data_IF_952956514632
#
_entry.id   IF_952956514632
#
_cell.length_a   1.000
_cell.length_b   1.000
_cell.length_c   1.000
_cell.angle_alpha   90.00
_cell.angle_beta   90.00
_cell.angle_gamma   90.00
#
_symmetry.space_group_name_H-M   'P 1'
#
loop_
_entity.id
_entity.type
_entity.pdbx_description
1 polymer ?
#
# COMPACT_ATOMS: atom_id res chain seq x y z
N UNK A 1 -10.78 -5.08 22.91
CA UNK A 1 -12.34 -4.43 22.06
C UNK A 1 -12.02 -5.92 21.21
N UNK A 2 -13.95 -6.12 21.19
CA UNK A 2 -14.03 -7.44 20.23
C UNK A 2 -14.18 -7.31 19.16
N UNK A 3 -14.33 -8.25 17.92
CA UNK A 3 -14.85 -8.24 16.54
C UNK A 3 -16.12 -7.56 16.62
N UNK A 4 -16.70 -6.95 15.74
CA UNK A 4 -18.03 -7.15 14.82
C UNK A 4 -18.90 -8.15 15.35
N UNK A 5 -20.36 -8.42 15.55
CA UNK A 5 -20.94 -9.27 15.47
C UNK A 5 -21.40 -9.65 14.36
N UNK A 6 -21.74 -11.11 13.87
CA UNK A 6 -22.06 -11.26 12.78
C UNK A 6 -23.95 -10.15 12.64
N UNK A 7 -24.48 -10.21 13.54
CA UNK A 7 -25.53 -9.21 13.39
C UNK A 7 -24.83 -7.49 13.12
N UNK A 8 -23.88 -7.17 13.68
CA UNK A 8 -23.60 -5.29 13.36
C UNK A 8 -22.95 -5.66 11.55
N UNK A 9 -22.52 -6.74 11.05
CA UNK A 9 -22.20 -6.79 9.93
C UNK A 9 -23.33 -6.72 8.70
N UNK A 10 -24.52 -7.15 9.34
CA UNK A 10 -25.80 -7.55 8.56
C UNK A 10 -26.49 -5.96 8.68
N UNK A 11 -26.16 -5.16 9.61
CA UNK A 11 -26.90 -3.76 9.76
C UNK A 11 -26.19 -3.18 9.13
N UNK A 12 -24.64 -3.29 8.69
CA UNK A 12 -23.96 -2.48 7.87
C UNK A 12 -24.57 -3.32 6.25
N UNK A 13 -24.24 -3.77 6.09
CA UNK A 13 -24.89 -4.32 4.37
C UNK A 13 -26.06 -3.42 4.25
N UNK A 14 -27.31 -3.75 5.02
CA UNK A 14 -28.25 -3.07 4.51
C UNK A 14 -28.27 -1.54 5.10
N UNK A 15 -27.32 -1.09 5.52
CA UNK A 15 -26.80 0.35 5.39
C UNK A 15 -26.26 0.95 4.35
N UNK A 16 -25.37 -0.46 3.79
CA UNK A 16 -24.88 0.22 2.74
C UNK A 16 -25.85 0.57 1.35
N UNK A 17 -26.84 -0.69 1.33
CA UNK A 17 -27.82 -0.97 0.54
C UNK A 17 -28.48 0.40 0.15
N UNK A 18 -28.83 0.71 1.74
CA UNK A 18 -30.15 2.15 2.07
C UNK A 18 -29.43 3.22 1.23
N UNK A 19 -27.95 3.68 1.95
CA UNK A 19 -27.14 4.75 1.39
C UNK A 19 -26.93 4.73 -0.31
N UNK A 20 -26.87 3.78 -0.60
CA UNK A 20 -26.66 3.78 -1.93
C UNK A 20 -27.96 4.24 -2.63
N UNK A 21 -29.38 3.31 -2.12
CA UNK A 21 -30.84 3.67 -2.96
C UNK A 21 -31.09 4.52 -2.69
N UNK A 22 -30.90 5.40 -1.59
CA UNK A 22 -31.53 6.85 -0.63
C UNK A 22 -30.86 8.03 -1.74
N UNK A 23 -29.69 8.31 -2.23
CA UNK A 23 -28.73 8.89 -2.97
C UNK A 23 -28.74 8.55 -4.32
N UNK A 24 -29.60 7.30 -5.01
CA UNK A 24 -29.61 7.32 -6.67
C UNK A 24 -28.11 6.93 -7.02
N UNK A 25 -27.08 6.87 -6.10
CA UNK A 25 -25.56 6.08 -6.75
C UNK A 25 -25.89 4.90 -7.22
N UNK A 26 -25.64 5.18 -8.64
CA UNK A 26 -25.35 3.95 -8.98
C UNK A 26 -24.01 3.05 -9.14
N UNK A 27 -24.16 2.08 -8.89
CA UNK A 27 -22.78 1.77 -9.00
C UNK A 27 -22.78 0.39 -10.17
N UNK A 28 -21.61 0.59 -11.12
CA UNK A 28 -21.83 -0.41 -12.10
C UNK A 28 -21.22 -1.71 -11.89
N UNK A 29 -20.56 -1.95 -11.07
CA UNK A 29 -19.94 -3.75 -10.35
C UNK A 29 -20.38 -3.45 -8.76
N UNK A 30 -22.18 -3.18 -8.81
CA UNK A 30 -22.69 -3.27 -7.49
C UNK A 30 -22.24 -4.46 -6.68
N UNK A 31 -22.51 -5.76 -7.10
CA UNK A 31 -21.26 -6.69 -6.13
C UNK A 31 -19.80 -6.56 -5.96
N UNK A 32 -19.28 -6.35 -6.50
CA UNK A 32 -17.99 -5.91 -5.86
C UNK A 32 -17.64 -4.86 -4.99
N UNK A 33 -18.34 -3.69 -5.74
CA UNK A 33 -18.29 -2.22 -4.81
C UNK A 33 -18.74 -2.58 -3.35
N UNK A 34 -19.92 -3.90 -3.33
CA UNK A 34 -20.57 -4.02 -2.32
C UNK A 34 -19.59 -5.11 -1.46
N UNK A 35 -19.15 -6.27 -2.03
CA UNK A 35 -17.91 -6.69 -1.28
C UNK A 35 -16.52 -5.80 -0.65
N UNK A 36 -16.30 -5.17 -1.47
CA UNK A 36 -14.57 -4.70 -0.85
C UNK A 36 -15.16 -3.62 0.13
N UNK A 37 -16.45 -2.78 -0.10
CA UNK A 37 -16.85 -2.54 0.96
C UNK A 37 -17.28 -2.79 2.64
N UNK A 38 -17.69 -4.10 2.30
CA UNK A 38 -17.83 -4.92 3.39
C UNK A 38 -16.57 -5.37 3.80
N UNK A 39 -16.02 -6.24 3.27
CA UNK A 39 -14.51 -6.31 3.79
C UNK A 39 -13.47 -5.19 4.70
N UNK A 40 -13.63 -3.76 4.29
CA UNK A 40 -13.62 -2.74 4.82
C UNK A 40 -14.14 -2.49 6.59
N UNK A 41 -15.67 -2.95 5.97
CA UNK A 41 -16.28 -2.49 7.77
C UNK A 41 -16.24 -4.04 8.10
N UNK A 42 -15.65 -4.86 8.29
CA UNK A 42 -15.17 -6.01 8.54
C UNK A 42 -13.94 -5.88 9.71
N UNK A 43 -13.00 -5.63 8.81
CA UNK A 43 -11.33 -5.13 9.18
C UNK A 43 -11.60 -3.95 9.97
N UNK A 44 -12.26 -2.74 9.64
CA UNK A 44 -12.00 -1.38 10.01
C UNK A 44 -13.33 -0.99 10.92
N UNK A 45 -13.43 -1.45 12.12
CA UNK A 45 -14.93 -1.38 12.81
C UNK A 45 -15.52 0.11 12.94
N UNK A 46 -14.33 1.21 12.93
CA UNK A 46 -15.08 2.54 12.92
C UNK A 46 -14.94 3.40 11.80
N UNK A 47 -15.00 2.19 10.59
CA UNK A 47 -14.96 3.02 9.48
C UNK A 47 -16.88 2.68 9.62
N UNK A 48 -17.89 3.45 8.59
CA UNK A 48 -18.91 3.83 8.33
C UNK A 48 -19.30 4.10 7.23
N UNK A 49 -20.43 3.28 6.03
CA UNK A 49 -20.93 4.03 5.17
C UNK A 49 -22.00 5.18 5.12
N UNK A 50 -21.20 6.11 3.83
CA UNK A 50 -22.33 7.30 3.65
C UNK A 50 -22.20 7.59 2.84
N UNK A 51 -22.78 9.27 2.47
CA UNK A 51 -23.02 10.00 1.00
C UNK A 51 -22.00 11.13 1.41
N UNK A 52 -21.02 11.82 0.66
CA UNK A 52 -20.65 12.84 0.63
C UNK A 52 -19.73 13.31 -0.29
N UNK A 53 -19.71 14.60 -0.65
CA UNK A 53 -18.68 15.52 -1.61
C UNK A 53 -17.00 14.92 -1.32
N UNK A 54 -17.07 14.59 -2.32
CA UNK A 54 -15.47 14.53 -2.61
C UNK A 54 -14.92 16.45 -2.64
N UNK A 55 -13.87 16.59 -1.94
CA UNK A 55 -13.50 18.58 -1.69
C UNK A 55 -13.34 19.04 -3.07
N UNK A 56 -13.94 19.85 -3.75
CA UNK A 56 -14.25 20.43 -4.61
C UNK A 56 -14.90 19.99 -5.95
N UNK A 57 -16.08 18.92 -5.52
CA UNK A 57 -17.17 18.95 -6.47
C UNK A 57 -18.42 18.68 -5.68
N UNK A 58 -19.33 19.29 -6.23
CA UNK A 58 -20.88 18.91 -6.25
C UNK A 58 -21.81 18.26 -6.23
N UNK A 59 -20.75 17.02 -6.70
CA UNK A 59 -21.27 15.39 -7.03
C UNK A 59 -21.10 14.98 -5.62
N UNK A 60 -22.06 13.66 -5.39
CA UNK A 60 -22.32 13.26 -4.41
C UNK A 60 -21.84 11.60 -4.45
N UNK A 61 -20.87 11.67 -3.86
CA UNK A 61 -20.14 9.83 -3.32
C UNK A 61 -20.26 9.20 -2.64
N UNK A 62 -20.48 7.74 -3.14
CA UNK A 62 -20.73 6.90 -1.54
C UNK A 62 -19.21 6.58 -1.20
N UNK A 63 -19.03 6.92 0.44
CA UNK A 63 -17.26 6.72 1.44
C UNK A 63 -18.00 6.00 2.49
N UNK A 64 -16.93 5.38 2.24
CA UNK A 64 -16.31 4.70 3.90
C UNK A 64 -15.63 5.89 4.92
N UNK A 65 -16.39 6.02 5.95
CA UNK A 65 -15.49 7.46 6.54
C UNK A 65 -15.64 6.94 8.08
N UNK A 66 -14.89 7.54 8.64
CA UNK A 66 -14.32 7.24 10.13
C UNK A 66 -13.18 7.02 10.40
N UNK A 67 -12.74 6.73 11.68
CA UNK A 67 -11.30 6.42 12.43
C UNK A 67 -10.83 5.21 11.99
N UNK A 68 -9.60 5.10 11.73
CA UNK A 68 -8.36 4.10 11.96
C UNK A 68 -7.63 4.22 12.61
N UNK A 69 -7.10 3.21 13.25
CA UNK A 69 -6.33 3.32 14.22
C UNK A 69 -4.84 2.72 13.97
N UNK A 70 -4.45 3.69 13.90
CA UNK A 70 -2.56 3.66 13.30
C UNK A 70 -1.27 3.85 14.62
N UNK A 71 -0.45 3.59 13.99
CA UNK A 71 0.61 3.58 15.34
C UNK A 71 1.89 4.68 14.77
N UNK A 72 2.34 5.43 15.77
CA UNK A 72 3.90 5.89 15.43
C UNK A 72 4.24 6.36 16.88
N UNK A 73 5.53 5.66 17.11
CA UNK A 73 6.67 5.14 18.30
C UNK A 73 5.91 4.41 19.15
N UNK A 74 5.17 3.15 18.90
CA UNK A 74 4.04 2.44 19.46
C UNK A 74 3.46 3.09 20.47
N UNK A 75 2.88 4.55 19.81
CA UNK A 75 1.61 4.93 20.64
C UNK A 75 0.05 4.57 19.19
N UNK A 76 -0.51 4.09 19.54
CA UNK A 76 -1.96 4.14 19.09
C UNK A 76 -2.99 5.38 18.75
N UNK A 77 -2.92 5.98 17.66
CA UNK A 77 -3.20 7.33 17.07
C UNK A 77 -4.75 6.39 16.18
N UNK A 78 -5.86 7.75 16.48
CA UNK A 78 -7.30 7.20 16.12
C UNK A 78 -6.81 8.18 14.31
N UNK A 79 -6.80 8.16 13.33
CA UNK A 79 -6.99 9.37 12.43
C UNK A 79 -7.71 9.24 11.55
N UNK A 80 -8.54 10.66 11.26
CA UNK A 80 -9.95 10.54 10.42
C UNK A 80 -9.53 10.05 9.29
N UNK A 81 -10.15 9.55 9.24
CA UNK A 81 -10.43 9.48 7.03
C UNK A 81 -11.59 9.14 6.13
N UNK A 82 -11.51 9.51 5.16
CA UNK A 82 -12.62 8.58 4.19
C UNK A 82 -12.32 7.72 2.78
N UNK A 83 -12.80 6.75 2.21
CA UNK A 83 -12.43 6.35 1.59
C UNK A 83 -13.68 6.16 0.39
N UNK A 84 -13.23 7.16 -0.70
CA UNK A 84 -14.22 7.55 -1.69
C UNK A 84 -14.43 6.58 -3.13
N UNK A 85 -15.50 5.84 -3.26
CA UNK A 85 -15.70 4.89 -4.27
C UNK A 85 -16.16 5.59 -5.59
N UNK A 86 -15.55 5.39 -6.68
CA UNK A 86 -16.48 5.88 -7.59
C UNK A 86 -17.21 4.69 -8.41
N UNK A 87 -17.90 5.37 -9.55
CA UNK A 87 -18.73 3.88 -10.31
C UNK A 87 -18.29 3.22 -10.76
N UNK A 88 -16.99 3.90 -11.23
CA UNK A 88 -15.73 3.01 -11.91
C UNK A 88 -14.90 1.76 -11.27
N UNK A 89 -15.29 1.50 -9.78
CA UNK A 89 -14.59 0.77 -8.63
C UNK A 89 -15.33 -0.79 -9.08
N UNK A 90 -14.43 -1.48 -9.45
CA UNK A 90 -13.25 -1.49 -9.21
C UNK A 90 -11.62 -1.61 -10.28
N UNK A 91 -12.04 -0.99 -11.51
CA UNK A 91 -11.93 -0.67 -12.76
C UNK A 91 -10.96 0.72 -12.27
N UNK A 92 -11.77 1.52 -11.42
CA UNK A 92 -10.28 2.27 -10.95
C UNK A 92 -10.59 2.46 -9.32
N UNK A 93 -9.29 2.82 -9.45
CA UNK A 93 -8.85 2.62 -7.72
C UNK A 93 -9.95 3.58 -6.65
N UNK A 94 -9.93 3.17 -5.42
CA UNK A 94 -10.51 3.91 -4.50
C UNK A 94 -9.29 5.31 -4.00
N UNK A 95 -10.21 6.76 -3.66
CA UNK A 95 -9.93 8.25 -3.29
C UNK A 95 -9.67 8.00 -1.83
N UNK A 96 -8.48 7.51 -0.82
CA UNK A 96 -8.43 7.97 0.19
C UNK A 96 -8.19 9.39 0.57
N UNK A 97 -9.03 9.64 1.38
CA UNK A 97 -8.36 11.22 2.10
C UNK A 97 -8.59 10.96 3.44
N UNK A 98 -7.48 12.13 3.97
CA UNK A 98 -7.08 12.32 5.14
C UNK A 98 -8.16 13.67 5.63
N UNK A 99 -8.91 13.11 6.91
CA UNK A 99 -9.93 14.27 7.66
C UNK A 99 -9.56 15.15 8.66
N UNK A 100 -8.73 15.77 8.52
CA UNK A 100 -8.12 16.40 10.29
C UNK A 100 -9.78 17.12 11.06
N UNK A 101 -9.66 16.63 12.10
CA UNK A 101 -9.93 17.45 12.78
C UNK A 101 -9.57 18.67 12.95
N UNK A 102 -10.81 19.59 13.52
CA UNK A 102 -9.92 21.26 13.84
C UNK A 102 -9.14 21.50 14.54
N UNK A 103 -8.60 20.72 15.56
CA UNK A 103 -7.03 20.51 16.48
C UNK A 103 -6.52 19.89 15.78
N UNK A 104 -6.34 19.57 14.34
CA UNK A 104 -5.16 18.32 13.82
C UNK A 104 -4.82 19.40 12.79
N UNK A 105 -3.71 19.10 12.33
CA UNK A 105 -3.35 19.84 11.06
C UNK A 105 -2.19 18.64 10.40
N UNK A 106 -2.48 18.70 8.83
CA UNK A 106 -1.71 17.27 7.95
C UNK A 106 -0.04 18.31 7.86
N UNK A 107 0.73 17.36 7.70
CA UNK A 107 2.31 17.57 8.03
C UNK A 107 2.48 18.52 6.25
N UNK A 108 2.51 19.76 6.39
CA UNK A 108 3.58 20.58 4.92
C UNK A 108 4.34 19.47 4.16
N UNK A 109 4.38 19.93 3.54
CA UNK A 109 5.10 18.97 2.05
C UNK A 109 5.17 17.72 3.23
N UNK A 110 4.21 16.59 3.06
CA UNK A 110 4.09 15.22 3.02
C UNK A 110 4.29 14.77 1.86
N UNK A 111 5.24 13.57 1.63
CA UNK A 111 5.27 12.75 -0.14
C UNK A 111 4.09 11.95 0.10
N UNK A 112 3.20 11.30 1.00
CA UNK A 112 2.09 10.39 0.66
C UNK A 112 0.60 10.98 0.52
N UNK A 113 0.86 12.87 1.38
CA UNK A 113 -0.16 13.09 1.63
C UNK A 113 -0.50 14.53 1.56
N UNK A 114 -1.27 15.40 0.84
CA UNK A 114 -0.81 16.68 0.48
C UNK A 114 -1.80 17.50 0.95
N UNK A 115 -1.68 18.82 0.85
CA UNK A 115 -2.47 20.00 1.82
C UNK A 115 -4.06 19.76 2.26
N UNK A 116 -4.88 19.49 1.08
CA UNK A 116 -5.79 18.70 1.16
C UNK A 116 -6.30 17.64 1.92
N UNK A 117 -5.33 16.72 2.10
CA UNK A 117 -5.23 15.51 2.75
C UNK A 117 -5.57 14.23 1.84
N UNK A 118 -5.68 14.66 0.49
CA UNK A 118 -5.47 13.71 -1.08
C UNK A 118 -4.67 12.51 -0.48
N UNK A 119 -4.52 11.26 -0.35
CA UNK A 119 -3.22 10.37 -0.14
C UNK A 119 -2.95 9.78 -1.77
N UNK A 120 -1.37 9.87 -1.93
CA UNK A 120 -0.78 9.00 -3.05
C UNK A 120 0.47 7.70 -2.72
N UNK A 121 -0.34 6.88 -2.49
CA UNK A 121 0.47 5.32 -2.62
C UNK A 121 0.65 5.00 -4.30
N UNK A 122 1.98 4.19 -4.32
CA UNK A 122 2.07 2.87 -4.90
C UNK A 122 1.18 2.42 -5.12
N UNK A 123 0.55 1.46 -4.25
CA UNK A 123 -0.41 0.92 -3.97
C UNK A 123 -2.00 1.21 -4.76
N UNK A 124 -2.14 2.60 -5.18
CA UNK A 124 -3.39 2.63 -5.72
C UNK A 124 -3.14 3.15 -7.01
N UNK A 125 -1.43 3.35 -7.61
CA UNK A 125 -1.21 3.49 -8.82
C UNK A 125 -1.29 2.45 -9.71
N UNK A 126 -0.94 0.90 -8.91
CA UNK A 126 -0.59 -0.34 -9.58
C UNK A 126 -2.13 -0.95 -9.33
N UNK A 127 -3.15 -0.49 -8.94
CA UNK A 127 -4.18 -0.66 -8.36
C UNK A 127 -4.99 -1.35 -9.94
N UNK A 128 -5.48 -2.75 -9.56
CA UNK A 128 -6.38 -3.99 -10.41
C UNK A 128 -7.19 -4.19 -9.75
N UNK A 129 -8.12 -4.94 -10.71
CA UNK A 129 -9.26 -5.74 -10.28
C UNK A 129 -9.26 -6.91 -9.09
N UNK A 130 -7.84 -7.09 -9.03
CA UNK A 130 -7.71 -7.93 -8.00
C UNK A 130 -6.93 -6.96 -6.68
N UNK A 131 -6.78 -5.81 -6.68
CA UNK A 131 -6.34 -5.19 -5.13
C UNK A 131 -7.94 -4.96 -4.46
N UNK A 132 -7.10 -4.88 -3.06
CA UNK A 132 -7.60 -4.52 -1.92
C UNK A 132 -7.80 -3.32 -1.78
N UNK A 133 -8.95 -2.31 -0.70
CA UNK A 133 -8.82 -1.73 -0.20
C UNK A 133 -8.74 -1.83 1.31
N UNK A 134 -8.38 -3.12 1.87
CA UNK A 134 -8.27 -3.42 2.82
C UNK A 134 -6.29 -3.33 3.22
N UNK A 135 -6.12 -3.77 1.95
CA UNK A 135 -4.07 -3.81 1.83
C UNK A 135 -4.56 -2.32 1.77
N UNK A 136 -4.39 -1.15 0.52
CA UNK A 136 -4.83 0.30 0.60
C UNK A 136 -4.67 0.82 2.17
N UNK A 137 -5.94 0.04 2.94
CA UNK A 137 -5.38 0.80 4.61
C UNK A 137 -4.37 0.43 4.97
N UNK A 138 -3.69 -0.53 4.99
CA UNK A 138 -2.90 -1.00 5.45
C UNK A 138 -1.28 -0.09 5.70
N UNK A 139 -1.32 -0.28 4.07
CA UNK A 139 -0.07 0.94 3.65
C UNK A 139 -0.17 2.24 4.36
N UNK A 140 -1.64 2.93 3.90
CA UNK A 140 -1.71 3.70 4.82
C UNK A 140 -0.93 3.92 5.95
N UNK A 141 -1.38 3.10 6.80
CA UNK A 141 -0.84 2.79 7.88
C UNK A 141 0.49 2.15 8.32
N UNK A 142 1.34 2.25 7.40
CA UNK A 142 3.01 1.61 7.92
C UNK A 142 3.39 2.98 7.15
N UNK A 143 2.88 3.72 6.51
CA UNK A 143 3.12 5.53 6.17
C UNK A 143 3.20 6.19 7.13
N UNK A 144 1.78 6.03 7.91
CA UNK A 144 1.69 6.74 9.66
C UNK A 144 3.09 6.46 10.29
N UNK A 145 3.36 4.80 10.09
CA UNK A 145 4.04 4.43 10.82
C UNK A 145 5.83 4.93 10.87
N UNK A 146 5.81 5.07 9.60
CA UNK A 146 7.40 5.39 9.69
C UNK A 146 7.43 7.22 9.54
N UNK A 147 6.45 7.49 8.97
CA UNK A 147 6.14 9.05 8.45
C UNK A 147 4.88 9.87 8.73
N UNK A 148 4.32 10.16 10.25
CA UNK A 148 3.51 10.47 10.77
C UNK A 148 3.03 12.13 9.24
N UNK A 149 2.16 11.76 8.51
CA UNK A 149 1.41 12.65 7.93
C UNK A 149 0.20 13.88 8.54
N UNK A 150 -0.32 13.69 9.59
CA UNK A 150 -1.26 14.63 10.71
C UNK A 150 -0.59 14.82 11.80
N UNK A 151 -0.73 15.63 12.58
CA UNK A 151 -0.18 16.35 13.80
C UNK A 151 -1.34 16.99 14.30
N UNK A 152 -1.64 16.85 15.91
CA UNK A 152 -2.81 17.69 16.82
C UNK A 152 -1.67 19.10 16.25
N UNK A 153 -2.36 20.19 16.46
CA UNK A 153 -2.10 21.71 16.62
C UNK A 153 -1.20 21.95 17.96
N UNK A 154 -0.43 23.01 17.89
CA UNK A 154 -0.57 23.11 19.40
C UNK A 154 -1.33 23.83 19.56
N UNK A 155 -1.61 23.56 21.20
CA UNK A 155 -2.52 24.34 22.19
C UNK A 155 -2.03 25.59 22.54
N UNK A 156 -2.11 26.76 21.48
CA UNK A 156 -2.00 28.18 22.29
C UNK A 156 -1.88 28.15 23.35
N UNK A 157 -1.45 28.81 24.41
CA UNK A 157 -1.68 28.97 25.92
C UNK A 157 -2.39 30.18 25.55
N UNK A 158 -3.33 30.09 26.64
CA UNK A 158 -4.62 31.23 26.51
C UNK A 158 -3.74 32.69 26.23
N UNK A 159 -4.53 33.43 25.26
CA UNK A 159 -3.91 34.54 25.20
C UNK A 159 -4.15 35.47 26.48
N UNK A 160 -3.05 35.86 27.09
CA UNK A 160 -3.05 36.43 28.48
C UNK A 160 -3.52 38.12 28.17
N UNK A 161 -5.06 38.19 28.56
CA UNK A 161 -5.23 39.79 28.05
C UNK A 161 -4.50 40.74 28.62
N UNK A 162 -4.03 41.45 27.65
CA UNK A 162 -2.96 42.58 27.14
C UNK A 162 -4.08 43.84 28.08
N UNK A 163 -3.32 44.06 29.91
CA UNK A 163 -4.03 45.12 30.26
C UNK A 163 -2.43 46.28 30.28
N UNK A 164 -3.30 47.42 29.56
CA UNK A 164 -2.82 48.42 29.91
C UNK A 164 -2.11 48.74 31.19
N UNK A 165 -0.52 49.13 30.89
CA UNK A 165 0.35 50.18 31.77
C UNK A 165 0.85 50.83 30.69
N UNK A 166 1.08 51.99 30.90
CA UNK A 166 1.47 53.55 30.36
C UNK A 166 2.56 53.66 31.23
N UNK A 167 4.23 53.51 30.72
CA UNK A 167 5.26 54.90 31.27
C UNK A 167 5.32 54.54 32.41
N UNK A 168 6.55 54.54 32.84
CA UNK A 168 7.69 55.51 32.83
C UNK A 168 9.21 55.18 33.03
N UNK A 169 10.17 55.83 32.95
CA UNK A 169 11.44 55.58 32.32
C UNK A 169 12.33 55.73 33.69
N UNK A 170 13.44 54.86 33.77
CA UNK A 170 15.20 55.17 34.11
C UNK A 170 16.28 54.23 34.09
N UNK A 171 16.71 54.43 33.03
CA UNK A 171 18.66 54.36 32.91
C UNK A 171 18.72 52.95 33.62
N UNK A 172 20.11 52.58 32.33
CA UNK A 172 21.48 51.94 32.54
C UNK A 172 21.85 50.53 32.18
N UNK A 173 22.60 50.00 31.35
CA UNK A 173 23.56 49.59 31.04
C UNK A 173 23.58 47.92 30.08
N UNK A 174 23.77 47.38 29.45
CA UNK A 174 24.76 46.62 28.74
C UNK A 174 25.24 45.71 29.12
N UNK A 175 24.82 44.21 28.64
CA UNK A 175 25.59 43.15 28.17
C UNK A 175 24.82 42.30 27.43
N UNK A 176 25.54 41.47 26.47
CA UNK A 176 25.35 40.50 25.60
C UNK A 176 25.85 39.18 26.32
N UNK A 177 24.52 37.95 26.30
CA UNK A 177 25.50 36.59 25.34
C UNK A 177 25.14 36.05 24.48
N UNK A 178 25.40 35.83 23.62
CA UNK A 178 26.65 34.50 22.62
C UNK A 178 25.96 33.79 22.93
N UNK A 179 25.49 32.57 22.21
CA UNK A 179 25.08 31.91 22.29
C UNK A 179 26.37 30.67 21.74
N UNK A 180 26.58 29.76 22.43
CA UNK A 180 27.59 28.50 22.02
C UNK A 180 26.69 27.72 21.43
N UNK A 181 27.56 27.39 20.05
CA UNK A 181 26.81 25.98 19.71
C UNK A 181 27.42 24.69 20.56
N UNK A 182 26.46 23.72 20.94
CA UNK A 182 27.02 22.29 21.05
C UNK A 182 26.76 21.44 19.83
N UNK A 183 27.41 20.90 19.61
CA UNK A 183 27.40 19.70 18.76
C UNK A 183 27.82 18.49 19.60
N UNK A 184 26.72 17.62 19.51
CA UNK A 184 26.71 16.52 20.32
C UNK A 184 27.68 14.89 19.52
N UNK A 185 28.87 14.62 19.64
CA UNK A 185 29.67 13.39 19.74
C UNK A 185 29.60 13.04 21.20
N UNK A 186 29.36 11.73 21.13
CA UNK A 186 29.68 10.86 22.79
C UNK A 186 30.36 9.80 22.58
N UNK A 187 31.60 9.66 22.92
CA UNK A 187 32.27 8.28 23.46
C UNK A 187 33.19 8.21 25.10
N UNK A 188 32.73 7.15 25.74
CA UNK A 188 33.26 7.14 26.81
C UNK A 188 33.44 7.56 27.84
N UNK A 189 33.43 6.87 29.08
CA UNK A 189 33.92 6.28 30.04
C UNK A 189 32.84 5.48 31.30
N UNK A 190 33.92 4.77 32.23
CA UNK A 190 33.75 3.54 32.23
C UNK A 190 33.26 2.53 33.28
N UNK A 191 33.33 1.77 33.27
CA UNK A 191 33.27 0.06 34.43
C UNK A 191 32.05 -0.45 35.72
N UNK A 192 32.10 -1.49 35.33
CA UNK A 192 32.11 -2.61 36.01
C UNK A 192 31.75 -3.67 35.83
N UNK A 193 32.81 -4.84 35.94
CA UNK A 193 33.29 -5.96 35.24
C UNK A 193 32.38 -7.49 36.16
N UNK A 194 32.57 -8.25 35.31
CA UNK A 194 32.67 -9.63 35.33
C UNK A 194 31.12 -10.31 36.45
N UNK A 195 30.61 -11.39 35.59
CA UNK A 195 30.67 -13.07 35.97
C UNK A 195 30.66 -13.58 35.19
N UNK A 196 32.03 -14.24 35.17
CA UNK A 196 32.11 -15.54 35.14
C UNK A 196 32.44 -15.99 33.03
N UNK A 197 33.87 -16.60 32.96
CA UNK A 197 34.11 -17.22 32.02
C UNK A 197 34.89 -18.58 32.81
N UNK A 198 34.22 -19.59 31.98
CA UNK A 198 35.23 -20.73 31.92
C UNK A 198 35.65 -21.90 33.37
N UNK A 199 35.28 -23.31 33.28
CA UNK A 199 36.44 -24.44 33.13
C UNK A 199 35.88 -25.70 33.10
N UNK A 200 35.95 -26.66 32.25
CA UNK A 200 37.06 -26.95 31.44
C UNK A 200 36.36 -28.42 31.18
N UNK A 201 36.93 -29.30 29.71
CA UNK A 201 37.66 -30.72 29.79
C UNK A 201 36.12 -31.66 29.39
N UNK A 202 36.44 -32.18 28.58
CA UNK A 202 35.47 -33.53 27.54
C UNK A 202 35.88 -33.91 26.78
N UNK A 203 36.57 -34.20 25.65
CA UNK A 203 37.01 -34.22 24.64
C UNK A 203 35.62 -35.45 24.16
N UNK A 204 35.15 -35.15 22.71
CA UNK A 204 34.59 -35.79 22.01
C UNK A 204 34.62 -35.63 20.68
N UNK A 205 35.00 -36.30 20.17
CA UNK A 205 35.17 -35.92 18.42
C UNK A 205 33.47 -36.34 17.85
N UNK A 206 32.85 -35.66 16.70
CA UNK A 206 31.49 -36.17 16.62
C UNK A 206 31.74 -36.29 15.41
N UNK A 207 31.81 -37.28 14.66
CA UNK A 207 31.65 -37.58 13.24
C UNK A 207 30.52 -37.13 12.85
N UNK A 208 30.60 -36.53 11.38
CA UNK A 208 30.04 -36.38 10.12
C UNK A 208 28.95 -37.29 9.98
N UNK A 209 27.47 -37.31 10.36
CA UNK A 209 26.82 -38.26 9.56
C UNK A 209 26.68 -38.15 8.48
N UNK A 210 25.97 -39.57 7.64
CA UNK A 210 25.90 -39.34 5.92
C UNK A 210 24.43 -38.99 5.66
N UNK A 211 24.79 -38.59 3.88
CA UNK A 211 23.85 -38.88 3.41
C UNK A 211 22.72 -39.87 3.60
N UNK A 212 21.65 -39.31 3.91
CA UNK A 212 20.41 -40.46 3.71
C UNK A 212 19.92 -40.15 2.84
N UNK A 213 19.79 -40.81 1.32
CA UNK A 213 18.75 -40.99 0.50
C UNK A 213 17.60 -40.80 0.38
N UNK A 214 16.28 -40.17 -0.31
CA UNK A 214 14.84 -40.73 0.19
C UNK A 214 14.11 -42.33 -0.22
N UNK A 215 13.04 -42.62 0.54
CA UNK A 215 12.91 -44.02 0.03
C UNK A 215 12.23 -44.09 -1.57
N UNK A 216 12.32 -44.88 -2.07
CA UNK A 216 11.80 -45.27 -3.67
C UNK A 216 10.68 -45.87 -3.21
N UNK A 217 9.68 -45.63 -4.44
CA UNK A 217 8.19 -46.28 -4.32
C UNK A 217 8.49 -47.38 -4.69
N UNK A 218 7.20 -48.82 -4.13
CA UNK A 218 7.48 -50.41 -4.94
C UNK A 218 7.42 -50.18 -5.83
N UNK A 219 7.96 -51.18 -6.70
CA UNK A 219 8.11 -51.36 -7.93
C UNK A 219 6.94 -52.32 -8.00
N UNK A 220 6.14 -52.74 -9.23
CA UNK A 220 4.81 -52.83 -9.76
C UNK A 220 4.51 -54.09 -9.41
N UNK A 221 3.29 -55.03 -9.55
CA UNK A 221 2.28 -55.63 -9.70
C UNK A 221 1.03 -55.72 -10.78
N UNK A 222 1.18 -56.24 -11.71
CA UNK A 222 -0.04 -55.76 -12.92
C UNK A 222 -0.43 -54.41 -13.77
N UNK A 223 0.37 -54.50 -14.30
CA UNK A 223 0.02 -53.69 -15.87
C UNK A 223 -0.94 -54.16 -16.34
N UNK A 224 -1.89 -53.64 -16.62
CA UNK A 224 -3.21 -53.78 -17.96
C UNK A 224 -2.34 -54.05 -19.13
N UNK A 225 -2.55 -54.78 -20.43
CA UNK A 225 -1.61 -55.65 -21.53
C UNK A 225 -1.70 -53.89 -22.16
N UNK A 226 -0.61 -53.31 -22.97
CA UNK A 226 -1.00 -52.67 -23.97
C UNK A 226 -1.64 -52.53 -24.97
N UNK A 227 -1.70 -53.81 -25.81
CA UNK A 227 -3.00 -54.24 -26.67
C UNK A 227 -4.57 -54.12 -25.96
N UNK A 228 -5.21 -53.98 -24.84
CA UNK A 228 -6.62 -53.93 -24.57
C UNK A 228 -6.16 -52.34 -24.56
N UNK A 229 -5.51 -51.68 -23.91
CA UNK A 229 -5.56 -50.23 -24.09
C UNK A 229 -5.65 -49.43 -25.35
N UNK A 230 -4.59 -50.05 -26.17
CA UNK A 230 -5.17 -49.52 -27.87
C UNK A 230 -6.03 -50.26 -28.10
N UNK A 231 -6.98 -51.03 -28.10
CA UNK A 231 -8.21 -51.71 -28.81
C UNK A 231 -9.31 -50.74 -28.01
N UNK A 232 -9.51 -50.37 -26.66
CA UNK A 232 -9.96 -49.31 -25.47
C UNK A 232 -9.71 -48.12 -26.61
N UNK A 233 -8.52 -47.39 -26.87
CA UNK A 233 -8.71 -46.49 -27.47
C UNK A 233 -9.22 -46.09 -29.19
N UNK A 234 -8.99 -47.23 -29.90
CA UNK A 234 -9.53 -47.42 -31.05
C UNK A 234 -11.11 -47.42 -31.19
N UNK A 235 -11.78 -48.34 -30.28
CA UNK A 235 -13.07 -48.23 -30.14
C UNK A 235 -14.09 -46.89 -29.47
N UNK A 236 -13.35 -46.00 -28.86
CA UNK A 236 -13.73 -44.64 -28.38
C UNK A 236 -13.20 -43.69 -29.75
N UNK A 237 -13.71 -43.91 -30.75
CA UNK A 237 -13.83 -42.98 -31.98
C UNK A 237 -13.97 -41.18 -31.22
N UNK A 238 -13.30 -41.10 -30.40
CA UNK A 238 -13.02 -39.12 -30.14
C UNK A 238 -11.95 -38.71 -30.50
N UNK A 239 -11.85 -38.59 -32.33
CA UNK A 239 -11.05 -37.56 -32.88
C UNK A 239 -12.32 -36.43 -32.87
N UNK A 240 -12.28 -35.93 -31.95
CA UNK A 240 -12.90 -34.06 -31.47
C UNK A 240 -12.22 -33.58 -32.18
N UNK A 241 -11.63 -32.76 -33.35
CA UNK A 241 -11.57 -31.29 -33.67
C UNK A 241 -11.14 -30.32 -32.62
N UNK A 242 -12.75 -30.40 -31.68
CA UNK A 242 -12.79 -29.63 -30.47
C UNK A 242 -11.68 -28.97 -29.51
N UNK A 243 -11.58 -29.96 -28.56
CA UNK A 243 -10.61 -30.12 -27.88
C UNK A 243 -9.36 -29.30 -27.97
N UNK A 244 -8.84 -29.62 -28.75
CA UNK A 244 -7.71 -29.02 -29.62
C UNK A 244 -7.44 -27.32 -29.83
N UNK A 245 -9.10 -27.18 -30.43
CA UNK A 245 -9.05 -25.74 -30.40
C UNK A 245 -9.57 -24.90 -28.73
N UNK A 246 -9.86 -25.48 -28.14
CA UNK A 246 -10.30 -25.08 -26.73
C UNK A 246 -8.73 -24.63 -26.18
N UNK A 247 -7.69 -26.05 -25.89
CA UNK A 247 -6.44 -25.99 -25.01
C UNK A 247 -5.72 -24.63 -25.69
N UNK A 248 -5.62 -24.90 -27.61
CA UNK A 248 -5.03 -23.70 -28.01
C UNK A 248 -5.60 -22.37 -28.13
N UNK A 249 -6.88 -22.12 -27.59
CA UNK A 249 -7.49 -20.84 -27.32
C UNK A 249 -7.23 -20.15 -26.14
N UNK A 250 -7.18 -20.97 -24.83
CA UNK A 250 -6.74 -21.00 -23.70
C UNK A 250 -5.20 -20.71 -23.53
N UNK A 251 -4.73 -21.02 -24.53
CA UNK A 251 -3.13 -20.83 -24.17
C UNK A 251 -2.89 -19.73 -25.04
N UNK A 252 -3.56 -19.67 -26.06
CA UNK A 252 -4.04 -17.88 -26.86
C UNK A 252 -4.23 -16.71 -25.67
N UNK A 253 -5.04 -17.05 -24.89
CA UNK A 253 -5.67 -15.79 -24.24
C UNK A 253 -4.35 -15.67 -22.89
N UNK A 254 -3.68 -16.82 -22.48
CA UNK A 254 -2.64 -16.81 -21.53
C UNK A 254 -1.54 -15.98 -21.69
N UNK A 255 -1.45 -16.07 -23.11
CA UNK A 255 0.01 -15.55 -23.66
C UNK A 255 -0.47 -14.09 -24.10
N UNK A 256 -1.30 -13.81 -24.40
CA UNK A 256 -2.08 -11.69 -24.41
C UNK A 256 -2.01 -11.65 -22.71
N UNK A 257 -2.66 -12.24 -22.25
CA UNK A 257 -2.45 -12.03 -20.88
C UNK A 257 -1.09 -11.61 -20.06
N UNK A 258 -0.41 -12.75 -20.42
CA UNK A 258 1.30 -12.11 -20.06
C UNK A 258 2.21 -10.86 -20.85
N UNK A 259 1.48 -10.79 -22.04
CA UNK A 259 1.67 -9.80 -22.55
C UNK A 259 1.71 -8.26 -22.46
N UNK A 260 0.21 -8.24 -21.99
CA UNK A 260 -0.48 -7.35 -21.25
C UNK A 260 0.34 -6.94 -19.92
N UNK A 261 0.44 -8.07 -19.13
CA UNK A 261 1.50 -7.87 -18.05
C UNK A 261 2.88 -7.43 -18.00
N UNK A 262 3.88 -7.64 -18.97
CA UNK A 262 5.19 -7.59 -19.07
C UNK A 262 4.89 -5.61 -19.66
N UNK A 263 3.70 -5.65 -20.63
CA UNK A 263 3.73 -4.34 -20.84
C UNK A 263 3.50 -3.10 -19.48
N UNK A 264 2.70 -3.21 -18.23
CA UNK A 264 2.47 -2.96 -17.51
C UNK A 264 3.70 -2.44 -16.38
N UNK A 265 4.22 -3.65 -16.77
CA UNK A 265 6.42 -2.87 -16.21
C UNK A 265 7.01 -2.14 -16.65
N UNK A 266 6.88 -1.89 -18.02
CA UNK A 266 7.76 -1.10 -18.86
C UNK A 266 8.06 0.43 -18.10
N UNK A 267 8.74 1.68 -18.40
CA UNK A 267 8.57 2.51 -18.17
C UNK A 267 8.40 3.31 -19.08
N UNK A 268 7.51 4.44 -18.86
CA UNK A 268 6.89 5.02 -19.83
C UNK A 268 7.84 6.15 -20.82
N UNK A 269 8.87 6.31 -20.34
CA UNK A 269 9.90 7.18 -20.95
C UNK A 269 10.93 6.33 -21.95
N UNK A 270 11.56 5.27 -21.20
CA UNK A 270 12.29 4.15 -21.64
C UNK A 270 12.04 3.15 -22.79
N UNK A 271 10.34 2.53 -22.41
CA UNK A 271 9.78 2.33 -22.71
C UNK A 271 10.83 0.10 -22.22
N UNK A 272 11.60 0.38 -21.40
CA UNK A 272 12.01 -0.57 -20.35
C UNK A 272 11.60 -1.33 -19.55
N UNK A 273 11.48 -2.39 -19.03
CA UNK A 273 11.08 -2.91 -17.82
C UNK A 273 11.80 -2.47 -16.53
N UNK A 274 11.49 -1.68 -15.45
CA UNK A 274 11.60 -1.57 -15.03
C UNK A 274 11.91 -1.85 -13.28
N UNK A 275 13.54 -1.21 -13.11
CA UNK A 275 14.32 -2.30 -12.24
C UNK A 275 14.44 -1.17 -11.11
N UNK A 276 14.07 0.23 -11.00
CA UNK A 276 13.87 0.88 -9.90
C UNK A 276 12.47 1.43 -9.93
N UNK A 277 11.63 1.19 -9.89
CA UNK A 277 10.42 1.69 -10.30
C UNK A 277 9.99 3.08 -9.55
N UNK A 278 9.52 4.60 -9.58
CA UNK A 278 8.98 5.44 -8.90
C UNK A 278 8.44 6.19 -9.06
N UNK A 279 7.31 6.71 -8.43
CA UNK A 279 6.27 7.49 -8.71
C UNK A 279 6.12 8.57 -8.76
N UNK A 280 5.88 9.53 -9.55
CA UNK A 280 5.37 11.17 -9.65
C UNK A 280 4.69 11.47 -9.49
N UNK A 281 4.45 13.27 -9.24
CA UNK A 281 2.90 13.80 -8.57
C UNK A 281 2.02 13.88 -9.68
N UNK A 282 2.42 13.64 -11.05
CA UNK A 282 1.11 13.19 -11.79
C UNK A 282 0.54 11.94 -12.00
N UNK A 283 0.75 11.35 -10.52
CA UNK A 283 0.35 9.78 -10.77
C UNK A 283 1.16 8.60 -11.18
N UNK A 284 1.98 9.19 -11.95
CA UNK A 284 2.66 8.03 -12.95
C UNK A 284 3.99 7.65 -12.40
N UNK A 285 4.28 6.61 -12.94
CA UNK A 285 5.76 5.35 -12.24
C UNK A 285 6.82 5.21 -13.56
N UNK A 286 7.65 5.45 -13.16
CA UNK A 286 8.89 5.49 -13.99
C UNK A 286 9.99 5.17 -13.52
N UNK A 287 10.74 4.75 -14.45
CA UNK A 287 12.47 4.16 -13.75
C UNK A 287 13.00 5.41 -13.42
N UNK A 288 13.41 5.60 -12.04
CA UNK A 288 13.49 6.45 -10.95
C UNK A 288 15.42 7.48 -12.11
N UNK A 289 16.00 6.69 -12.90
CA UNK A 289 17.01 7.68 -13.35
C UNK A 289 16.62 8.15 -14.36
N UNK A 290 15.37 7.71 -15.22
CA UNK A 290 14.92 8.28 -17.00
C UNK A 290 13.87 9.79 -15.76
N UNK A 291 13.30 9.51 -14.78
CA UNK A 291 12.16 10.83 -14.49
C UNK A 291 13.44 11.84 -13.61
N UNK A 292 13.86 11.25 -12.56
CA UNK A 292 15.24 12.26 -12.23
C UNK A 292 16.12 12.80 -13.27
N UNK A 293 16.12 12.08 -14.34
CA UNK A 293 16.91 13.19 -15.58
C UNK A 293 16.19 13.86 -16.06
N UNK A 294 14.74 13.72 -16.65
CA UNK A 294 13.50 14.84 -16.94
C UNK A 294 13.72 15.77 -16.03
N UNK A 295 13.11 15.71 -14.51
CA UNK A 295 13.01 16.64 -13.82
C UNK A 295 14.20 17.95 -13.37
N UNK A 296 15.42 17.39 -14.10
CA UNK A 296 16.60 18.63 -14.52
C UNK A 296 16.05 19.25 -14.85
N UNK A 297 15.43 19.20 -16.12
CA UNK A 297 15.22 20.15 -17.12
C UNK A 297 13.89 20.53 -17.44
N UNK A 298 12.95 20.18 -16.52
CA UNK A 298 11.34 20.12 -16.52
C UNK A 298 11.07 20.16 -15.37
N UNK A 299 9.71 20.62 -15.43
CA UNK A 299 8.73 20.91 -14.29
C UNK A 299 7.62 20.36 -14.41
N UNK A 300 7.47 19.37 -15.47
CA UNK A 300 6.20 18.83 -16.31
C UNK A 300 6.07 17.36 -15.91
N UNK A 301 4.96 16.61 -16.08
CA UNK A 301 4.94 15.16 -16.66
C UNK A 301 5.35 14.76 -17.99
N UNK A 302 6.09 13.50 -17.91
CA UNK A 302 6.43 13.14 -19.69
C UNK A 302 5.65 12.29 -19.99
N UNK A 303 4.32 12.33 -19.61
CA UNK A 303 2.91 11.81 -20.24
C UNK A 303 1.98 12.37 -20.64
N UNK A 304 1.65 13.67 -20.14
CA UNK A 304 0.88 14.20 -20.03
C UNK A 304 1.19 16.08 -20.67
N UNK A 305 2.26 16.11 -20.14
CA UNK A 305 3.11 17.60 -20.50
C UNK A 305 2.77 18.54 -19.54
N UNK A 306 1.43 18.29 -18.33
CA UNK A 306 0.67 18.94 -17.31
C UNK A 306 2.54 19.48 -16.58
N UNK A 307 1.72 20.41 -16.29
CA UNK A 307 2.98 21.01 -14.68
C UNK A 307 3.01 20.06 -13.45
N UNK A 308 3.97 19.46 -13.15
CA UNK A 308 3.80 18.56 -11.93
C UNK A 308 3.59 19.31 -10.44
N UNK A 309 2.26 18.89 -9.51
CA UNK A 309 2.34 19.84 -8.64
C UNK A 309 3.88 19.78 -7.47
N UNK A 310 4.27 18.80 -7.51
CA UNK A 310 5.96 18.83 -7.11
C UNK A 310 6.50 17.84 -7.86
N UNK A 311 7.93 18.34 -7.67
CA UNK A 311 9.27 16.27 -8.39
C UNK A 311 9.68 15.84 -7.18
N UNK A 312 8.96 15.70 -5.99
CA UNK A 312 9.49 14.39 -5.22
C UNK A 312 8.97 13.14 -6.21
N UNK A 313 9.81 12.16 -5.64
CA UNK A 313 9.86 10.63 -6.20
C UNK A 313 9.59 10.02 -5.59
N UNK A 314 8.43 9.02 -5.73
CA UNK A 314 7.69 7.80 -4.54
C UNK A 314 8.59 6.36 -4.49
N UNK A 315 9.57 5.93 -4.14
CA UNK A 315 9.77 4.51 -4.42
C UNK A 315 8.56 3.68 -4.38
N UNK A 316 8.44 2.79 -6.16
CA UNK A 316 6.95 2.01 -5.85
C UNK A 316 7.51 0.87 -5.43
N UNK A 317 7.74 0.38 -4.52
CA UNK A 317 7.75 -1.03 -3.18
C UNK A 317 7.56 -2.20 -4.13
N UNK A 318 6.25 -2.19 -4.21
CA UNK A 318 5.11 -3.10 -4.84
C UNK A 318 5.06 -3.30 -5.91
N UNK A 319 5.38 -2.74 -6.87
CA UNK A 319 5.79 -2.95 -8.40
C UNK A 319 6.74 -3.36 -8.38
N UNK A 320 7.94 -2.78 -7.77
CA UNK A 320 9.77 -3.38 -7.98
C UNK A 320 9.26 -4.83 -7.39
N UNK A 321 8.62 -4.95 -6.24
CA UNK A 321 8.37 -6.98 -5.81
C UNK A 321 7.83 -7.54 -6.99
N UNK A 322 6.72 -6.68 -7.81
CA UNK A 322 5.73 -7.67 -8.92
C UNK A 322 6.69 -7.89 -10.07
N UNK A 323 7.53 -7.01 -10.25
CA UNK A 323 8.65 -6.76 -11.19
C UNK A 323 9.74 -8.19 -11.36
N UNK A 324 9.96 -7.99 -10.29
CA UNK A 324 11.08 -9.36 -9.43
C UNK A 324 10.47 -10.43 -9.85
N UNK A 325 9.55 -10.73 -9.26
CA UNK A 325 8.53 -12.06 -9.29
C UNK A 325 8.25 -12.59 -10.61
N UNK A 326 7.87 -11.52 -11.05
CA UNK A 326 7.66 -12.05 -12.77
C UNK A 326 8.99 -12.39 -13.42
N UNK A 327 10.33 -11.36 -13.56
CA UNK A 327 11.84 -12.33 -14.05
C UNK A 327 12.13 -13.27 -13.78
N UNK A 328 11.48 -13.41 -12.31
CA UNK A 328 12.05 -14.71 -11.82
C UNK A 328 10.89 -16.02 -12.18
N UNK A 329 9.82 -16.07 -12.74
CA UNK A 329 9.10 -16.64 -13.47
C UNK A 329 9.38 -16.79 -14.76
N UNK A 330 10.09 -15.57 -15.66
CA UNK A 330 10.34 -15.95 -17.03
C UNK A 330 11.34 -16.27 -17.55
N UNK A 331 12.35 -16.32 -16.29
CA UNK A 331 13.94 -16.56 -16.12
C UNK A 331 13.90 -18.03 -15.73
N UNK A 332 13.33 -19.05 -15.75
CA UNK A 332 12.73 -20.82 -15.44
C UNK A 332 12.16 -20.92 -16.75
N UNK A 333 12.05 -20.48 -17.98
CA UNK A 333 11.79 -20.44 -19.74
C UNK A 333 12.31 -20.52 -20.47
#
# INVERSE_FOLDING_TARGET
MSAPSKSDMKAAIKEVQRQLKSHGIKLKDSSRQAADALEVLQKFPYLRPSVGMMSGSEQKFFKLEGTVQMFFNSNGYYVPLAVFLRETHPDSPPVCMIQPTPDMMIKPHHFHVDAHGLVYLPYLHDWTKRSSIVEMLREVSAIFTSDPFIFKKPSQPPATPSYLKDNANKGATKSKPVYEQESCSCSQIPNLNNCCQQTAGGKQTVQSPPHRTPPQPPVARNTPDVNQIQKTMRALDLKGPDLTNEVKAKAKEMDELDSVLENSFRCPISMEIMSDPVFAADGHTYERVEIERWLQTRDTSPLTNEKLPHKMLTPNHNLRSQILEYQQKNAIH
#
